data_IF_289505046715
#
_entry.id   IF_289505046715
#
_cell.length_a   1.000
_cell.length_b   1.000
_cell.length_c   1.000
_cell.angle_alpha   90.00
_cell.angle_beta   90.00
_cell.angle_gamma   90.00
#
_symmetry.space_group_name_H-M   'P 1'
#
loop_
_entity.id
_entity.type
_entity.pdbx_description
1 polymer ?
#
# COMPACT_ATOMS: atom_id res chain seq x y z
N UNK A 1 19.06 -5.93 -6.17
CA UNK A 1 17.68 -5.33 -6.39
C UNK A 1 17.07 -4.21 -6.70
N UNK A 2 16.62 -3.70 -7.78
CA UNK A 2 16.19 -2.30 -7.76
C UNK A 2 15.06 -1.83 -6.84
N UNK A 3 15.07 -0.74 -6.73
CA UNK A 3 14.31 0.60 -6.25
C UNK A 3 12.87 1.12 -7.25
N UNK A 4 13.17 0.17 -8.11
CA UNK A 4 12.28 0.50 -8.91
C UNK A 4 10.65 -0.12 -8.51
N UNK A 5 10.52 -1.01 -8.22
CA UNK A 5 9.46 -1.62 -7.44
C UNK A 5 8.77 -0.42 -6.11
N UNK A 6 9.81 -0.51 -5.32
CA UNK A 6 9.38 1.23 -4.52
C UNK A 6 8.61 1.87 -4.95
N UNK A 7 9.19 2.71 -6.19
CA UNK A 7 8.60 4.00 -6.84
C UNK A 7 6.94 3.78 -7.33
N UNK A 8 7.37 2.29 -8.17
CA UNK A 8 5.85 1.92 -8.83
C UNK A 8 4.65 1.39 -8.15
N UNK A 9 4.94 0.86 -6.77
CA UNK A 9 3.82 0.37 -6.38
C UNK A 9 3.44 2.12 -5.24
N UNK A 10 4.64 2.79 -4.87
CA UNK A 10 3.97 3.59 -4.05
C UNK A 10 3.43 4.78 -4.92
N UNK A 11 3.28 5.09 -6.30
CA UNK A 11 2.91 5.41 -7.33
C UNK A 11 1.15 4.98 -7.31
N UNK A 12 1.13 3.36 -7.76
CA UNK A 12 0.05 2.69 -7.55
C UNK A 12 -0.90 3.19 -6.68
N UNK A 13 -0.24 2.34 -5.42
CA UNK A 13 -1.09 2.09 -4.15
C UNK A 13 -1.81 4.02 -3.78
N UNK A 14 -1.17 4.75 -3.93
CA UNK A 14 -1.53 6.47 -3.72
C UNK A 14 -2.96 6.79 -4.49
N UNK A 15 -2.59 6.37 -6.05
CA UNK A 15 -3.56 6.71 -7.07
C UNK A 15 -4.68 5.82 -6.25
N UNK A 16 -4.68 4.29 -6.33
CA UNK A 16 -5.66 3.25 -5.56
C UNK A 16 -6.79 3.66 -4.72
N UNK A 17 -5.83 4.58 -3.63
CA UNK A 17 -6.03 4.90 -2.37
C UNK A 17 -7.12 6.46 -2.56
N UNK A 18 -6.58 7.37 -2.84
CA UNK A 18 -6.99 8.59 -4.08
C UNK A 18 -7.95 8.49 -4.31
N UNK A 19 -8.48 7.27 -5.27
CA UNK A 19 -9.90 6.91 -5.99
C UNK A 19 -10.93 6.04 -5.19
N UNK A 20 -10.07 5.67 -4.53
CA UNK A 20 -10.94 4.80 -3.15
C UNK A 20 -11.58 5.65 -1.95
N UNK A 21 -10.71 7.00 -2.07
CA UNK A 21 -11.11 7.94 -0.98
C UNK A 21 -12.50 8.66 -1.98
N UNK A 22 -12.33 8.98 -2.64
CA UNK A 22 -13.37 9.83 -3.93
C UNK A 22 -14.32 9.36 -4.25
N UNK A 23 -15.10 7.35 -4.37
CA UNK A 23 -15.89 6.77 -4.82
C UNK A 23 -16.38 6.59 -3.08
N UNK A 24 -15.52 6.32 -2.14
CA UNK A 24 -16.34 6.26 -0.44
C UNK A 24 -17.38 7.51 -0.10
N UNK A 25 -16.21 8.19 0.18
CA UNK A 25 -16.36 9.88 0.68
C UNK A 25 -17.45 10.74 -0.15
N UNK A 26 -16.92 10.79 -1.58
CA UNK A 26 -17.02 12.14 -2.41
C UNK A 26 -18.98 11.26 -2.86
N UNK A 27 -18.54 10.20 -3.68
CA UNK A 27 -19.66 9.45 -4.25
C UNK A 27 -20.78 8.61 -3.67
N UNK A 28 -20.58 8.44 -2.37
CA UNK A 28 -21.36 7.47 -1.66
C UNK A 28 -21.26 6.35 -2.52
N UNK A 29 -20.41 5.54 -3.18
CA UNK A 29 -20.51 4.59 -3.53
C UNK A 29 -21.22 3.24 -2.96
N UNK A 30 -21.75 2.57 -3.61
CA UNK A 30 -22.59 1.43 -2.98
C UNK A 30 -21.93 0.45 -3.56
N UNK A 31 -20.77 0.04 -2.01
CA UNK A 31 -19.95 -1.26 -2.57
C UNK A 31 -20.40 -2.30 -2.08
N UNK A 32 -20.25 -3.25 -2.52
CA UNK A 32 -20.67 -4.20 -2.63
C UNK A 32 -20.54 -5.56 -1.22
N UNK A 33 -19.54 -5.29 -1.21
CA UNK A 33 -18.48 -5.78 -0.01
C UNK A 33 -18.03 -4.88 0.98
N UNK A 34 -18.36 -3.82 1.81
CA UNK A 34 -17.41 -3.60 2.50
C UNK A 34 -17.08 -3.77 3.41
N UNK A 35 -16.63 -5.02 4.06
CA UNK A 35 -15.43 -5.79 4.65
C UNK A 35 -14.73 -5.81 3.55
N UNK A 36 -14.78 -6.83 2.41
CA UNK A 36 -13.25 -6.83 1.68
C UNK A 36 -12.90 -5.87 0.79
N UNK A 37 -13.92 -4.16 0.87
CA UNK A 37 -13.41 -3.68 0.63
C UNK A 37 -12.27 -2.78 1.43
N UNK A 38 -12.66 -2.92 2.84
CA UNK A 38 -11.66 -2.50 4.18
C UNK A 38 -10.57 -3.09 4.16
N UNK A 39 -10.32 -4.40 4.11
CA UNK A 39 -9.44 -4.75 3.97
C UNK A 39 -8.58 -4.35 2.66
N UNK A 40 -9.04 -4.15 1.67
CA UNK A 40 -8.12 -4.08 0.44
C UNK A 40 -7.48 -2.58 0.87
N UNK A 41 -8.50 -1.46 1.34
CA UNK A 41 -7.63 -0.30 1.81
C UNK A 41 -6.06 -0.64 2.90
N UNK A 42 -6.89 -1.27 3.88
CA UNK A 42 -5.63 -1.62 5.31
C UNK A 42 -4.43 -2.58 4.63
N UNK A 43 -4.51 -3.03 3.60
CA UNK A 43 -3.74 -3.90 2.53
C UNK A 43 -2.68 -2.81 1.67
N UNK A 44 -3.52 -1.80 1.32
CA UNK A 44 -2.64 -0.95 0.16
C UNK A 44 -2.10 0.30 1.25
N UNK A 45 -2.20 0.19 2.33
CA UNK A 45 -1.82 1.06 2.94
C UNK A 45 -0.57 0.93 3.57
N UNK A 46 -0.71 -0.41 4.39
CA UNK A 46 0.17 -1.46 3.90
C UNK A 46 1.58 -1.72 3.45
N UNK A 47 0.76 -2.08 2.32
CA UNK A 47 2.15 -1.93 1.34
C UNK A 47 2.40 -0.61 0.55
N UNK A 48 1.81 0.47 0.58
CA UNK A 48 2.39 2.38 0.75
C UNK A 48 3.78 2.62 1.62
N UNK A 49 3.45 1.94 3.25
CA UNK A 49 3.77 2.13 4.15
C UNK A 49 5.11 1.57 3.81
N UNK A 50 5.16 0.21 3.73
CA UNK A 50 6.34 -0.29 3.46
C UNK A 50 7.05 0.07 2.01
N UNK A 51 7.22 0.37 0.59
CA UNK A 51 7.28 1.50 -0.19
C UNK A 51 7.83 2.47 -0.09
N UNK A 52 7.01 2.99 0.93
CA UNK A 52 8.12 4.94 1.57
C UNK A 52 8.78 4.33 2.14
N UNK A 53 8.82 3.44 2.96
CA UNK A 53 9.84 2.87 4.14
C UNK A 53 11.18 2.87 3.25
N UNK A 54 11.21 1.97 2.27
CA UNK A 54 12.05 1.75 1.60
C UNK A 54 12.84 2.28 0.51
N UNK A 55 12.02 3.96 0.02
CA UNK A 55 12.32 4.89 -0.74
C UNK A 55 13.27 6.20 0.11
N UNK A 56 12.99 5.69 1.58
CA UNK A 56 13.37 7.08 2.29
C UNK A 56 14.79 6.29 2.98
N UNK A 57 15.12 4.90 3.14
CA UNK A 57 16.39 4.40 3.51
C UNK A 57 17.13 3.83 2.73
N UNK A 58 16.18 4.19 0.83
CA UNK A 58 17.15 3.36 0.20
C UNK A 58 17.45 2.20 0.10
N UNK A 59 15.73 1.42 0.71
CA UNK A 59 15.90 -0.38 1.14
C UNK A 59 15.19 -0.76 -0.25
N UNK A 60 15.59 -1.91 -1.07
CA UNK A 60 14.27 -2.34 -1.90
C UNK A 60 13.50 -2.83 -1.34
N UNK A 61 12.27 -3.02 -1.58
CA UNK A 61 11.09 -3.27 -1.19
C UNK A 61 10.91 -5.21 -0.62
N UNK A 62 11.91 -5.83 -1.35
CA UNK A 62 12.20 -7.62 -0.48
C UNK A 62 12.86 -7.26 0.27
N UNK A 63 13.85 -6.46 0.73
CA UNK A 63 14.77 -6.60 1.86
C UNK A 63 13.98 -5.59 3.63
N UNK A 64 12.82 -4.67 2.92
CA UNK A 64 12.31 -4.26 3.71
C UNK A 64 10.63 -5.32 4.20
N UNK A 65 10.15 -5.83 3.30
CA UNK A 65 9.62 -7.26 3.64
C UNK A 65 10.23 -8.02 4.48
N UNK A 66 11.67 -9.02 4.23
CA UNK A 66 12.55 -9.69 5.34
C UNK A 66 12.86 -8.51 6.54
N UNK A 67 13.57 -7.42 6.44
CA UNK A 67 13.33 -7.05 7.95
C UNK A 67 11.70 -6.98 8.63
N UNK A 68 10.73 -7.12 8.20
CA UNK A 68 9.59 -7.09 9.01
C UNK A 68 9.53 -8.65 9.29
N UNK A 69 9.60 -9.59 8.79
CA UNK A 69 9.39 -11.10 8.77
C UNK A 69 10.19 -11.67 9.79
N UNK A 70 11.55 -11.07 9.71
CA UNK A 70 12.60 -11.13 10.87
C UNK A 70 12.13 -10.44 12.15
N UNK A 71 10.97 -9.97 12.35
CA UNK A 71 10.86 -9.30 13.18
C UNK A 71 9.88 -9.48 14.33
N UNK A 72 9.21 -10.44 13.70
CA UNK A 72 8.15 -11.59 13.99
C UNK A 72 8.61 -13.04 14.68
N UNK A 73 10.02 -12.90 14.17
CA UNK A 73 10.72 -14.32 14.45
C UNK A 73 11.22 -14.72 16.04
#
# INVERSE_FOLDING_TARGET
MSMLPNYILTFMFTVFLVYSYINIKVKKSKVSNKCIYKIGIVVAILLLGMSIYGIIFNIPLGQVQFLIENSFK
#
